data_IF_913018148602
#
_entry.id   IF_913018148602
#
_cell.length_a   1.000
_cell.length_b   1.000
_cell.length_c   1.000
_cell.angle_alpha   90.00
_cell.angle_beta   90.00
_cell.angle_gamma   90.00
#
_symmetry.space_group_name_H-M   'P 1'
#
loop_
_entity.id
_entity.type
_entity.pdbx_description
1 polymer ?
#
# COMPACT_ATOMS: atom_id res chain seq x y z
N UNK A 1 -41.89 -4.43 23.78
CA UNK A 1 -41.53 -5.23 22.80
C UNK A 1 -40.82 -3.85 21.63
N UNK A 2 -41.88 -2.19 21.79
CA UNK A 2 -41.37 -1.11 20.98
C UNK A 2 -40.32 -1.02 21.76
N UNK A 3 -39.66 -1.14 23.02
CA UNK A 3 -38.09 -0.31 23.55
C UNK A 3 -37.35 -0.93 22.94
N UNK A 4 -37.29 -2.45 23.35
CA UNK A 4 -36.56 -3.84 22.97
C UNK A 4 -36.32 -3.41 21.36
N UNK A 5 -36.99 -3.43 20.22
CA UNK A 5 -36.51 -3.00 19.07
C UNK A 5 -36.28 -2.14 19.01
N UNK A 6 -36.21 -0.74 19.38
CA UNK A 6 -35.29 0.64 19.40
C UNK A 6 -33.99 0.04 19.77
N UNK A 7 -33.76 -0.58 21.03
CA UNK A 7 -32.57 -0.53 21.88
C UNK A 7 -31.70 -1.64 20.38
N UNK A 8 -31.96 -2.82 19.86
CA UNK A 8 -31.72 -3.72 19.46
C UNK A 8 -31.01 -2.57 17.65
N UNK A 9 -31.90 -1.68 17.29
CA UNK A 9 -31.89 -1.03 16.42
C UNK A 9 -30.54 0.30 16.50
N UNK A 10 -30.34 0.28 17.84
CA UNK A 10 -29.47 1.83 18.46
C UNK A 10 -28.32 0.80 18.63
N UNK A 11 -28.14 0.06 18.98
CA UNK A 11 -26.89 -1.21 19.19
C UNK A 11 -26.51 -1.83 17.85
N UNK A 12 -27.18 -2.02 16.91
CA UNK A 12 -27.14 -2.97 15.30
C UNK A 12 -26.69 -1.33 14.61
N UNK A 13 -26.96 0.02 15.16
CA UNK A 13 -26.35 1.70 14.51
C UNK A 13 -25.11 1.85 15.17
N UNK A 14 -24.53 1.75 16.48
CA UNK A 14 -23.83 1.91 16.96
C UNK A 14 -22.40 0.99 16.71
N UNK A 15 -22.54 -0.50 16.22
CA UNK A 15 -22.24 -1.52 15.59
C UNK A 15 -21.51 -0.69 14.29
N UNK A 16 -22.11 -0.63 13.19
CA UNK A 16 -22.07 0.04 12.43
C UNK A 16 -21.09 1.16 12.16
N UNK A 17 -21.28 1.87 13.44
CA UNK A 17 -20.28 3.32 13.20
C UNK A 17 -18.92 3.05 13.72
N UNK A 18 -18.54 1.77 14.14
CA UNK A 18 -16.94 1.17 14.88
C UNK A 18 -16.51 0.57 13.40
N UNK A 19 -16.85 1.17 12.09
CA UNK A 19 -15.84 0.48 11.24
C UNK A 19 -14.90 1.62 10.99
N UNK A 20 -14.03 1.57 11.61
CA UNK A 20 -12.60 2.43 10.98
C UNK A 20 -12.84 2.77 9.81
N UNK A 21 -12.72 4.02 8.77
CA UNK A 21 -12.64 3.88 7.50
C UNK A 21 -10.44 4.01 7.33
N UNK A 22 -10.22 2.50 7.36
CA UNK A 22 -8.90 2.36 7.81
C UNK A 22 -8.81 0.56 7.01
N UNK A 23 -9.60 0.68 5.94
CA UNK A 23 -8.79 0.34 4.42
C UNK A 23 -8.36 1.02 4.10
N UNK A 24 -6.75 1.05 4.54
CA UNK A 24 -5.93 1.64 2.83
C UNK A 24 -6.10 0.70 1.50
N UNK A 25 -5.24 0.14 1.16
CA UNK A 25 -4.89 -0.86 0.51
C UNK A 25 -5.36 -1.87 1.83
N UNK A 26 -5.89 -2.41 1.26
CA UNK A 26 -6.27 -3.81 1.99
C UNK A 26 -4.79 -4.83 2.25
N UNK A 27 -4.72 -5.40 3.82
CA UNK A 27 -3.92 -5.93 4.17
C UNK A 27 -3.20 -7.13 3.34
N UNK A 28 -4.73 -7.53 2.34
CA UNK A 28 -4.36 -8.41 1.04
C UNK A 28 -3.71 -8.20 -0.24
N UNK A 29 -3.79 -6.40 0.34
CA UNK A 29 -3.08 -5.57 -1.56
C UNK A 29 -1.99 -5.46 -1.11
N UNK A 30 -1.50 -5.06 0.00
CA UNK A 30 -0.11 -4.70 0.97
C UNK A 30 0.52 -6.32 0.34
N UNK A 31 0.20 -7.38 1.05
CA UNK A 31 0.57 -8.81 1.20
C UNK A 31 0.52 -9.70 -0.69
N UNK A 32 0.44 -8.86 -1.47
CA UNK A 32 0.35 -9.28 -2.59
C UNK A 32 1.26 -8.50 -3.57
N UNK A 33 1.48 -7.29 -2.78
CA UNK A 33 2.47 -6.33 -3.94
C UNK A 33 3.88 -7.30 -2.99
N UNK A 34 3.90 -7.23 -1.32
CA UNK A 34 5.09 -7.63 -1.20
C UNK A 34 5.48 -8.81 -1.71
N UNK A 35 4.66 -9.61 -2.48
CA UNK A 35 4.86 -11.19 -3.25
C UNK A 35 4.82 -10.94 -4.24
N UNK A 36 4.67 -9.70 -4.86
CA UNK A 36 5.13 -9.55 -6.27
C UNK A 36 6.47 -8.88 -6.68
N UNK A 37 6.75 -8.23 -5.54
CA UNK A 37 8.07 -7.61 -5.42
C UNK A 37 9.01 -8.62 -5.32
N UNK A 38 9.25 -9.85 -4.38
CA UNK A 38 9.74 -10.46 -4.17
C UNK A 38 10.39 -11.49 -5.01
N UNK A 39 9.08 -11.89 -6.05
CA UNK A 39 9.08 -12.97 -6.65
C UNK A 39 9.76 -12.67 -8.30
N UNK A 40 9.61 -11.04 -8.53
CA UNK A 40 10.23 -10.20 -9.70
C UNK A 40 11.65 -9.89 -9.17
N UNK A 41 12.38 -10.03 -8.29
CA UNK A 41 13.73 -9.87 -7.57
C UNK A 41 14.75 -10.44 -8.43
N UNK A 42 16.03 -10.48 -8.73
CA UNK A 42 16.83 -11.15 -9.60
C UNK A 42 17.10 -12.23 -8.83
N UNK A 43 17.10 -13.94 -8.84
CA UNK A 43 17.07 -15.20 -8.04
C UNK A 43 17.90 -14.99 -6.81
N UNK A 44 19.63 -14.58 -7.15
CA UNK A 44 20.11 -13.66 -5.92
C UNK A 44 20.23 -12.68 -4.84
N UNK A 45 18.86 -12.30 -5.18
CA UNK A 45 18.73 -11.21 -4.14
C UNK A 45 17.68 -11.52 -3.37
N UNK A 46 16.81 -12.57 -4.28
CA UNK A 46 15.36 -13.46 -3.88
C UNK A 46 16.06 -14.27 -2.83
N UNK A 47 17.18 -15.10 -2.93
CA UNK A 47 17.28 -16.33 -2.14
C UNK A 47 17.61 -15.92 -1.19
N UNK A 48 17.93 -14.15 -0.64
CA UNK A 48 18.43 -13.94 0.85
C UNK A 48 17.76 -13.31 1.29
N UNK A 49 16.64 -12.75 0.58
CA UNK A 49 15.36 -12.17 1.28
C UNK A 49 14.08 -13.22 1.86
N UNK A 50 13.67 -12.94 2.77
CA UNK A 50 12.15 -13.66 3.50
C UNK A 50 11.06 -12.88 3.34
N UNK A 51 10.48 -13.53 2.49
CA UNK A 51 9.16 -13.53 1.92
C UNK A 51 8.00 -13.00 3.28
N UNK A 52 8.07 -14.08 4.39
CA UNK A 52 7.28 -14.01 5.20
C UNK A 52 7.57 -12.25 6.32
N UNK A 53 8.69 -12.24 6.22
CA UNK A 53 9.21 -10.84 6.68
C UNK A 53 8.69 -9.70 6.38
N UNK A 54 8.85 -9.78 4.29
CA UNK A 54 8.38 -8.49 3.94
C UNK A 54 7.06 -8.94 3.73
N UNK A 55 5.78 -9.52 3.88
CA UNK A 55 4.65 -9.70 4.07
C UNK A 55 4.13 -8.79 5.46
N UNK A 56 4.73 -9.37 6.69
CA UNK A 56 4.98 -8.48 7.94
C UNK A 56 5.38 -7.37 8.07
N UNK A 57 6.31 -6.77 7.34
CA UNK A 57 6.54 -5.66 7.14
C UNK A 57 5.50 -4.69 6.15
N UNK A 58 4.88 -5.45 4.78
CA UNK A 58 3.61 -4.23 4.40
C UNK A 58 2.41 -4.40 4.82
N UNK A 59 1.91 -4.75 6.14
CA UNK A 59 0.71 -4.49 7.16
C UNK A 59 1.10 -3.59 7.96
N UNK A 60 1.75 -3.92 8.58
CA UNK A 60 2.41 -3.33 9.70
C UNK A 60 2.25 -1.73 10.16
N UNK A 61 2.35 -0.94 8.96
CA UNK A 61 2.11 0.80 9.15
C UNK A 61 0.64 0.43 9.89
N UNK A 62 -0.19 0.38 8.81
CA UNK A 62 -1.71 0.17 9.76
C UNK A 62 -1.82 -0.87 10.66
N UNK A 63 -1.52 -2.07 11.12
CA UNK A 63 -1.59 -2.97 12.24
C UNK A 63 -1.18 -3.01 13.28
N UNK A 64 0.18 -2.58 13.18
CA UNK A 64 1.34 -2.43 14.30
C UNK A 64 1.61 -1.07 14.97
N UNK A 65 1.99 0.10 13.66
CA UNK A 65 2.16 1.12 13.45
C UNK A 65 1.19 2.00 13.75
N UNK A 66 0.13 1.72 12.88
CA UNK A 66 -1.01 2.92 13.35
C UNK A 66 -1.15 4.12 12.96
N UNK A 67 -0.44 4.34 11.69
CA UNK A 67 0.21 5.31 11.02
C UNK A 67 -0.65 5.89 9.87
N UNK A 68 -2.07 6.04 10.46
CA UNK A 68 -3.47 7.00 9.31
C UNK A 68 -2.39 7.92 9.00
N UNK A 69 -0.94 8.58 9.22
CA UNK A 69 -1.29 10.19 9.02
C UNK A 69 0.07 9.96 7.59
N UNK A 70 0.87 9.40 7.46
CA UNK A 70 1.79 9.01 6.86
C UNK A 70 1.63 8.44 5.50
N UNK A 71 0.68 7.90 4.34
CA UNK A 71 0.30 7.21 3.46
C UNK A 71 0.21 7.89 2.45
N UNK A 72 0.06 9.47 2.63
CA UNK A 72 0.42 10.12 1.17
C UNK A 72 1.28 11.30 0.52
N UNK A 73 1.62 11.13 -0.54
CA UNK A 73 3.19 11.84 -0.67
C UNK A 73 2.74 13.46 -0.14
N UNK A 74 3.51 14.12 0.26
CA UNK A 74 5.17 13.46 0.20
C UNK A 74 5.38 12.90 1.19
N UNK A 75 4.74 12.83 2.36
CA UNK A 75 5.29 11.95 4.09
C UNK A 75 5.39 10.47 3.66
N UNK A 76 4.64 9.98 2.69
CA UNK A 76 4.47 8.24 2.44
C UNK A 76 6.13 8.44 1.60
N UNK A 77 7.05 9.24 1.22
CA UNK A 77 7.88 8.71 0.08
C UNK A 77 9.02 9.45 1.67
N UNK A 78 8.92 10.33 2.55
CA UNK A 78 9.86 10.33 3.37
C UNK A 78 10.06 8.93 4.42
N UNK A 79 8.58 8.19 4.74
CA UNK A 79 8.76 6.67 5.44
C UNK A 79 9.19 5.86 4.46
N UNK A 80 8.89 5.51 2.97
CA UNK A 80 9.36 4.82 2.05
C UNK A 80 11.06 5.13 2.56
N UNK A 81 11.40 5.90 2.04
CA UNK A 81 12.53 6.47 1.91
C UNK A 81 13.85 5.82 3.24
N UNK A 82 13.23 6.40 5.04
CA UNK A 82 13.76 5.91 5.76
C UNK A 82 13.53 3.85 5.89
N UNK A 83 12.71 3.69 5.32
CA UNK A 83 12.49 1.80 5.17
C UNK A 83 13.32 1.58 4.19
N UNK A 84 13.53 2.00 3.08
CA UNK A 84 14.40 1.47 2.00
C UNK A 84 16.16 1.72 2.63
N UNK A 85 16.23 2.98 3.07
CA UNK A 85 17.99 3.12 4.03
C UNK A 85 18.02 2.09 4.80
N UNK A 86 17.18 1.38 5.83
CA UNK A 86 17.07 0.56 6.97
C UNK A 86 17.53 -0.31 6.33
N UNK A 87 16.49 -1.08 5.09
CA UNK A 87 16.72 -1.88 4.39
C UNK A 87 17.80 -2.00 4.15
N UNK A 88 18.71 -1.28 3.39
CA UNK A 88 20.11 -0.99 2.41
C UNK A 88 21.01 -1.48 3.53
N UNK A 89 20.90 -1.13 4.70
CA UNK A 89 21.97 -0.88 5.67
C UNK A 89 21.77 -2.47 6.24
N UNK A 90 20.49 -3.01 6.78
CA UNK A 90 20.51 -4.40 6.80
C UNK A 90 21.00 -5.76 6.35
N UNK A 91 20.41 -5.20 4.45
CA UNK A 91 21.23 -6.41 3.47
C UNK A 91 22.68 -6.36 3.38
N UNK A 92 23.43 -5.46 3.67
CA UNK A 92 24.88 -5.11 3.49
C UNK A 92 25.24 -5.48 4.48
N UNK A 93 24.45 -5.65 6.03
CA UNK A 93 25.36 -6.89 7.23
C UNK A 93 24.43 -7.70 7.17
N UNK A 94 24.10 -8.82 5.87
CA UNK A 94 23.75 -10.06 5.67
C UNK A 94 22.35 -10.36 7.07
N UNK A 95 21.91 -8.92 7.50
CA UNK A 95 20.41 -9.20 8.26
C UNK A 95 19.75 -9.36 7.35
N UNK A 96 19.20 -10.26 6.46
CA UNK A 96 18.08 -10.59 5.39
C UNK A 96 16.79 -10.45 5.94
N UNK A 97 16.33 -11.16 6.93
CA UNK A 97 15.56 -11.04 7.42
C UNK A 97 14.88 -10.03 7.40
N UNK A 98 15.58 -8.98 9.02
CA UNK A 98 15.28 -7.57 8.73
C UNK A 98 14.90 -6.53 7.70
N UNK A 99 16.21 -6.56 6.70
CA UNK A 99 16.40 -6.22 5.76
C UNK A 99 14.78 -6.63 4.80
N UNK A 100 14.30 -7.55 5.05
CA UNK A 100 12.86 -7.73 4.25
C UNK A 100 12.00 -7.29 4.66
N UNK A 101 11.68 -7.22 6.34
CA UNK A 101 10.78 -6.37 6.85
C UNK A 101 10.80 -5.12 6.32
N UNK A 102 12.11 -4.52 6.48
CA UNK A 102 12.22 -2.76 5.51
C UNK A 102 11.78 -2.85 4.56
N UNK A 103 12.04 -3.39 4.16
CA UNK A 103 11.62 -3.51 2.42
C UNK A 103 10.02 -3.65 2.03
N UNK A 104 9.63 -4.73 2.94
CA UNK A 104 8.43 -4.47 3.11
C UNK A 104 7.70 -3.25 3.72
N UNK A 105 8.01 -2.75 4.81
CA UNK A 105 7.32 -1.63 5.10
C UNK A 105 7.67 -0.26 4.01
N UNK A 106 8.82 -0.68 2.95
CA UNK A 106 8.55 0.88 2.51
C UNK A 106 7.98 0.46 1.20
N UNK A 107 7.56 -0.42 1.04
CA UNK A 107 6.57 -1.10 -0.39
C UNK A 107 5.16 -0.97 0.24
N UNK A 108 4.88 -0.60 1.14
CA UNK A 108 3.30 0.09 1.61
C UNK A 108 3.33 1.00 1.92
N UNK A 109 4.46 1.87 2.40
CA UNK A 109 4.12 3.40 2.07
C UNK A 109 4.68 3.94 0.53
N UNK A 110 5.42 3.51 -0.57
CA UNK A 110 5.73 3.78 -1.40
C UNK A 110 3.86 3.13 -2.92
N UNK A 111 3.42 2.26 -2.40
CA UNK A 111 2.17 2.05 -2.99
C UNK A 111 1.21 2.54 -2.51
N UNK A 112 0.84 3.30 -1.25
CA UNK A 112 -0.05 3.84 -0.95
C UNK A 112 0.14 5.20 -1.58
N UNK A 113 0.86 5.52 -1.83
CA UNK A 113 0.85 7.00 -2.85
C UNK A 113 0.13 6.61 -4.08
N UNK A 114 -0.04 5.66 -4.26
CA UNK A 114 -0.51 5.61 -5.77
C UNK A 114 -1.69 4.93 -5.44
N UNK A 115 -2.33 4.85 -4.37
CA UNK A 115 -3.90 4.64 -3.89
C UNK A 115 -4.64 6.31 -4.48
N UNK A 116 -5.79 6.13 -5.34
CA UNK A 116 -6.59 7.19 -5.75
C UNK A 116 -7.22 7.79 -4.53
N UNK A 117 -7.49 7.28 -3.71
CA UNK A 117 -8.08 7.90 -2.73
C UNK A 117 -7.50 8.40 -1.48
N UNK A 118 -5.86 7.82 -1.02
CA UNK A 118 -5.09 8.84 -0.50
C UNK A 118 -4.14 9.94 -1.39
N UNK A 119 -4.52 10.09 -2.61
CA UNK A 119 -4.37 11.47 -2.82
C UNK A 119 -4.93 12.43 -3.25
N UNK A 120 -6.42 12.08 -2.87
CA UNK A 120 -6.82 13.39 -2.22
C UNK A 120 -7.55 13.22 -0.77
N UNK A 121 -7.12 12.82 0.10
CA UNK A 121 -7.02 12.52 1.70
C UNK A 121 -8.36 12.07 1.68
N UNK A 122 -9.12 11.49 1.18
CA UNK A 122 -10.65 11.04 0.89
C UNK A 122 -10.43 10.03 2.27
N UNK A 123 -11.76 9.99 2.82
CA UNK A 123 -12.47 8.92 3.98
C UNK A 123 -13.96 8.56 4.12
N UNK A 124 -14.31 8.73 2.87
CA UNK A 124 -15.92 8.15 2.49
C UNK A 124 -16.04 6.70 2.52
N UNK A 125 -17.59 6.20 2.34
CA UNK A 125 -17.69 4.86 2.19
C UNK A 125 -16.56 4.97 0.26
N UNK A 126 -16.97 5.86 -0.06
CA UNK A 126 -16.12 5.36 -1.68
C UNK A 126 -14.53 5.25 -1.66
N UNK A 127 -14.36 6.05 -0.46
CA UNK A 127 -12.32 5.18 -0.22
C UNK A 127 -12.35 3.63 0.10
N UNK A 128 -13.69 3.03 0.90
CA UNK A 128 -13.17 1.76 1.18
C UNK A 128 -13.81 1.02 0.28
N UNK A 129 -14.64 0.98 -1.08
CA UNK A 129 -15.49 0.32 -1.87
C UNK A 129 -14.07 0.80 -3.17
N UNK A 130 -13.40 1.53 -3.20
CA UNK A 130 -12.38 1.30 -4.04
C UNK A 130 -11.37 0.26 -3.47
N UNK A 131 -10.45 0.42 -2.29
CA UNK A 131 -9.69 -0.56 -1.71
C UNK A 131 -9.93 -2.11 -1.91
N UNK A 132 -11.47 -2.02 -1.06
CA UNK A 132 -12.63 -3.58 -1.36
C UNK A 132 -12.31 -4.02 -3.01
N UNK A 133 -12.58 -3.43 -4.08
CA UNK A 133 -12.37 -3.61 -5.31
C UNK A 133 -10.82 -4.06 -5.82
N UNK A 134 -10.14 -3.54 -5.26
CA UNK A 134 -8.22 -3.59 -5.33
C UNK A 134 -8.30 -5.04 -4.72
N UNK A 135 -8.96 -5.41 -3.73
CA UNK A 135 -8.26 -7.20 -3.29
C UNK A 135 -8.72 -7.65 -4.37
N UNK A 136 -9.61 -7.86 -4.98
CA UNK A 136 -9.99 -8.50 -6.22
C UNK A 136 -9.08 -8.93 -7.26
N UNK A 137 -7.99 -7.61 -7.50
CA UNK A 137 -7.14 -7.55 -8.66
C UNK A 137 -5.47 -8.13 -8.33
N UNK A 138 -5.02 -8.83 -8.92
CA UNK A 138 -3.74 -8.81 -9.13
C UNK A 138 -3.07 -8.08 -9.65
N UNK A 139 -1.52 -7.45 -9.36
CA UNK A 139 -0.78 -6.42 -9.68
C UNK A 139 0.24 -7.09 -10.53
N UNK A 140 0.46 -6.43 -12.21
CA UNK A 140 1.71 -6.57 -12.23
C UNK A 140 2.99 -5.90 -12.55
N UNK A 141 3.85 -5.90 -12.33
CA UNK A 141 5.13 -5.34 -12.34
C UNK A 141 6.00 -4.64 -13.84
N UNK A 142 6.46 -3.92 -13.46
CA UNK A 142 7.17 -3.52 -14.48
C UNK A 142 8.31 -2.44 -14.00
N UNK A 143 9.69 -2.57 -14.59
CA UNK A 143 10.82 -1.33 -13.99
C UNK A 143 10.26 0.29 -14.66
N UNK A 144 10.11 0.77 -13.47
CA UNK A 144 10.07 2.12 -13.91
C UNK A 144 11.30 2.92 -13.92
N UNK A 145 11.42 3.46 -14.95
CA UNK A 145 12.37 4.78 -14.76
C UNK A 145 12.38 6.11 -14.55
N UNK A 146 13.34 6.78 -13.55
CA UNK A 146 13.81 7.91 -12.62
C UNK A 146 14.26 7.46 -11.16
N UNK A 147 13.87 8.78 -10.26
CA UNK A 147 14.54 8.65 -9.26
C UNK A 147 13.18 8.68 -8.50
N UNK A 148 12.78 8.06 -7.05
CA UNK A 148 11.62 7.37 -6.17
C UNK A 148 10.90 8.69 -6.41
N UNK A 149 11.80 9.81 -5.92
CA UNK A 149 10.56 11.07 -5.48
C UNK A 149 9.65 11.44 -6.59
N UNK A 150 10.68 11.58 -7.96
CA UNK A 150 9.98 11.84 -9.19
C UNK A 150 8.83 10.78 -9.55
N UNK A 151 9.00 9.46 -9.08
CA UNK A 151 7.94 8.45 -9.67
C UNK A 151 6.78 8.68 -9.23
N UNK A 152 7.22 8.83 -7.11
CA UNK A 152 5.85 8.99 -6.14
C UNK A 152 5.09 9.78 -6.51
N UNK A 153 6.22 11.11 -7.02
CA UNK A 153 4.92 12.57 -7.23
C UNK A 153 4.15 12.74 -8.16
N UNK A 154 4.75 11.86 -9.21
CA UNK A 154 3.80 11.85 -10.71
C UNK A 154 2.78 10.45 -10.20
N UNK A 155 2.82 9.79 -9.52
CA UNK A 155 1.87 8.83 -9.29
C UNK A 155 0.67 9.25 -8.33
N UNK A 156 1.32 10.83 -7.57
CA UNK A 156 0.37 11.01 -6.55
C UNK A 156 -0.65 11.92 -7.52
N UNK A 157 0.23 12.72 -8.23
CA UNK A 157 -0.22 13.31 -9.23
C UNK A 157 -1.66 12.90 -10.03
N UNK A 158 -1.62 11.94 -10.38
CA UNK A 158 -2.20 10.93 -11.35
C UNK A 158 -3.30 10.29 -10.29
N UNK A 159 -2.79 9.97 -9.37
CA UNK A 159 -3.85 9.03 -8.52
C UNK A 159 -4.90 10.19 -8.28
N UNK A 160 -5.00 12.04 -8.23
CA UNK A 160 -6.15 12.70 -8.32
C UNK A 160 -6.55 12.69 -9.67
N UNK A 161 -6.30 12.20 -10.51
CA UNK A 161 -7.14 11.83 -12.03
C UNK A 161 -7.76 10.54 -11.44
N UNK A 162 -6.88 9.72 -11.22
CA UNK A 162 -7.54 8.67 -10.85
C UNK A 162 -9.00 8.34 -10.44
N UNK A 163 -8.52 8.75 -9.24
CA UNK A 163 -9.99 9.56 -8.36
C UNK A 163 -10.84 9.99 -8.57
N UNK A 164 -11.02 11.13 -9.64
CA UNK A 164 -12.22 11.73 -10.18
C UNK A 164 -12.83 11.39 -11.39
N UNK A 165 -11.89 10.27 -12.04
CA UNK A 165 -12.60 9.62 -13.01
C UNK A 165 -13.47 8.50 -12.84
N UNK A 166 -12.63 7.75 -11.45
CA UNK A 166 -13.38 6.48 -11.24
C UNK A 166 -14.38 7.35 -10.27
N UNK A 167 -14.75 8.27 -9.78
CA UNK A 167 -15.74 8.48 -8.59
C UNK A 167 -17.20 8.91 -9.84
N UNK A 168 -16.73 9.22 -11.18
CA UNK A 168 -17.53 9.59 -12.25
C UNK A 168 -18.27 8.48 -12.77
N UNK A 169 -17.37 7.21 -13.43
CA UNK A 169 -18.22 6.20 -13.81
C UNK A 169 -17.65 5.25 -13.35
N UNK A 170 -16.38 4.81 -11.76
CA UNK A 170 -17.17 3.10 -11.53
C UNK A 170 -16.32 2.29 -12.51
N UNK A 171 -15.28 2.90 -13.29
CA UNK A 171 -14.63 1.80 -13.99
C UNK A 171 -13.02 1.69 -13.23
N UNK A 172 -13.10 0.14 -12.94
CA UNK A 172 -12.13 -0.65 -12.51
C UNK A 172 -10.51 -0.41 -13.19
N UNK A 173 -10.75 0.07 -14.81
CA UNK A 173 -9.53 0.39 -14.83
C UNK A 173 -8.67 1.00 -14.26
N UNK A 174 -8.75 2.15 -13.21
CA UNK A 174 -8.13 3.04 -12.75
C UNK A 174 -7.28 2.10 -11.37
N UNK A 175 -8.17 1.09 -10.81
CA UNK A 175 -7.80 0.81 -9.72
C UNK A 175 -6.74 -0.16 -10.30
N UNK A 176 -6.56 -0.81 -11.12
CA UNK A 176 -5.53 -1.84 -12.00
C UNK A 176 -4.15 -1.25 -12.03
N UNK A 177 -4.84 0.23 -12.89
CA UNK A 177 -3.30 1.19 -13.29
C UNK A 177 -2.57 1.60 -12.21
N UNK A 178 -3.34 2.31 -10.82
CA UNK A 178 -2.83 2.54 -9.61
C UNK A 178 -2.05 1.66 -9.39
N UNK A 179 -2.80 0.38 -9.00
CA UNK A 179 -2.43 -1.19 -8.09
C UNK A 179 -0.64 -1.21 -9.30
N UNK A 180 -0.57 -1.51 -10.11
CA UNK A 180 0.47 -2.10 -11.43
C UNK A 180 1.29 -0.92 -11.28
N UNK A 181 1.13 0.35 -11.01
CA UNK A 181 1.79 1.42 -10.81
C UNK A 181 2.56 1.34 -9.40
N UNK A 182 1.97 1.43 -8.33
CA UNK A 182 2.11 1.13 -6.73
C UNK A 182 3.19 -0.04 -6.81
N UNK A 183 2.83 -1.06 -7.38
CA UNK A 183 3.71 -2.06 -7.41
C UNK A 183 5.11 -2.06 -8.17
N UNK A 184 4.88 -1.90 -9.03
CA UNK A 184 6.02 -1.25 -10.35
C UNK A 184 7.13 -0.15 -9.26
N UNK A 185 6.66 1.06 -8.86
CA UNK A 185 7.48 1.83 -8.11
C UNK A 185 7.99 1.11 -6.88
N UNK A 186 7.26 0.29 -5.97
CA UNK A 186 8.13 -0.56 -5.13
C UNK A 186 8.75 -1.37 -5.42
N UNK A 187 8.93 -2.03 -6.24
CA UNK A 187 9.81 -3.23 -7.00
C UNK A 187 10.98 -2.03 -7.70
N UNK A 188 10.74 -1.48 -8.47
CA UNK A 188 11.89 -0.25 -8.79
C UNK A 188 13.01 0.32 -8.00
N UNK A 189 12.14 0.37 -6.72
CA UNK A 189 12.90 1.39 -5.55
C UNK A 189 13.63 0.04 -4.59
N UNK A 190 13.57 -0.93 -4.48
CA UNK A 190 13.89 -1.89 -4.08
C UNK A 190 14.86 -2.82 -5.08
N UNK A 191 14.88 -2.83 -6.30
CA UNK A 191 16.02 -3.42 -6.55
C UNK A 191 16.95 -2.62 -7.18
N UNK A 192 16.47 -0.87 -7.14
CA UNK A 192 17.80 -0.10 -7.58
C UNK A 192 18.75 -0.11 -6.14
N UNK A 193 18.28 -0.74 -5.10
CA UNK A 193 18.80 -0.68 -3.85
C UNK A 193 19.75 -2.31 -3.48
N UNK A 194 19.40 -3.32 -3.92
CA UNK A 194 19.48 -4.39 -3.72
C UNK A 194 20.37 -5.34 -4.89
N UNK A 195 19.85 -4.89 -5.93
CA UNK A 195 20.01 -5.86 -7.68
C UNK A 195 21.24 -4.34 -8.77
#
# INVERSE_FOLDING_TARGET
MKNILKMFFLLGVFALVQITPAAAWSVNNHHDIANKVYYNLPADVQEKLDLDAMRDGADDPDIKFFDFQNHQYPASYQKAKYWLDQGKYYYNQGNYTYASYCFGVASHYISDTFSAPHSENERSANHALYEMRAAFFTCHISYLNGDLDSIMYDGYIEGKNSWKNWQKNGDDTYIHEDLDKGASAAYTAILNIVG
#
